data_IF_139857744750
#
_entry.id   IF_139857744750
#
_cell.length_a   1.000
_cell.length_b   1.000
_cell.length_c   1.000
_cell.angle_alpha   90.00
_cell.angle_beta   90.00
_cell.angle_gamma   90.00
#
_symmetry.space_group_name_H-M   'P 1'
#
loop_
_entity.id
_entity.type
_entity.pdbx_description
1 polymer ?
#
# COMPACT_ATOMS: atom_id res chain seq x y z
N UNK A 1 0.70 10.78 16.11
CA UNK A 1 -0.55 12.16 17.21
C UNK A 1 -1.92 12.59 16.60
N UNK A 2 -1.34 13.57 15.59
CA UNK A 2 -2.93 14.29 14.71
C UNK A 2 -4.00 13.11 14.57
N UNK A 3 -3.56 12.72 13.72
CA UNK A 3 -3.93 11.69 12.81
C UNK A 3 -4.80 10.50 13.80
N UNK A 4 -4.12 10.15 14.92
CA UNK A 4 -4.93 9.01 15.75
C UNK A 4 -6.10 9.84 16.64
N UNK A 5 -5.64 11.19 16.89
CA UNK A 5 -6.42 12.09 17.68
C UNK A 5 -7.87 12.20 16.48
N UNK A 6 -8.00 12.65 15.76
CA UNK A 6 -9.10 12.35 14.57
C UNK A 6 -9.69 10.99 14.12
N UNK A 7 -8.85 9.78 14.20
CA UNK A 7 -9.30 8.44 14.02
C UNK A 7 -8.91 7.60 14.85
N UNK A 8 -9.76 7.24 16.28
CA UNK A 8 -9.70 6.85 17.23
C UNK A 8 -9.62 5.18 16.58
N UNK A 9 -10.41 4.84 15.52
CA UNK A 9 -10.05 3.39 14.69
C UNK A 9 -9.42 3.36 14.06
N UNK A 10 -8.08 3.91 13.65
CA UNK A 10 -6.82 3.89 12.74
C UNK A 10 -6.06 2.71 13.24
N UNK A 11 -5.67 2.28 14.16
CA UNK A 11 -5.20 1.19 14.84
C UNK A 11 -5.77 -0.26 14.58
N UNK A 12 -7.14 -0.38 14.96
CA UNK A 12 -8.13 -1.54 14.17
C UNK A 12 -8.11 -1.70 12.84
N UNK A 13 -8.63 -0.27 12.09
CA UNK A 13 -8.47 -0.46 10.90
C UNK A 13 -7.47 -0.81 9.83
N UNK A 14 -6.75 0.11 10.62
CA UNK A 14 -5.37 -0.16 9.78
C UNK A 14 -4.00 -0.44 10.55
N UNK A 15 -4.41 -1.41 11.29
CA UNK A 15 -3.05 -2.22 12.01
C UNK A 15 -1.55 -1.57 12.51
N UNK A 16 -2.00 0.00 12.46
CA UNK A 16 0.08 0.46 13.00
C UNK A 16 -0.77 2.03 13.40
N UNK A 17 0.46 2.20 13.72
CA UNK A 17 0.48 3.65 14.85
C UNK A 17 0.55 4.84 13.48
N UNK A 18 0.51 6.00 13.76
CA UNK A 18 0.54 6.94 12.55
C UNK A 18 2.27 7.62 12.68
N UNK A 19 2.56 6.90 12.19
CA UNK A 19 4.49 6.96 12.05
C UNK A 19 4.30 8.21 10.79
N UNK A 20 5.44 9.30 10.55
CA UNK A 20 5.80 10.42 9.92
C UNK A 20 6.11 9.56 8.53
N UNK A 21 6.84 8.36 8.30
CA UNK A 21 7.12 7.53 7.00
C UNK A 21 5.97 6.81 6.26
N UNK A 22 4.48 7.08 6.90
CA UNK A 22 3.50 6.52 6.31
C UNK A 22 2.55 7.95 4.98
N UNK A 23 1.95 7.39 4.68
CA UNK A 23 1.34 8.58 3.31
C UNK A 23 0.64 9.38 4.06
N UNK A 24 -0.48 9.20 4.72
CA UNK A 24 -1.35 9.76 5.80
C UNK A 24 -1.04 10.31 6.03
N UNK A 25 -0.07 11.16 6.99
CA UNK A 25 0.74 11.81 7.75
C UNK A 25 1.24 13.02 6.80
N UNK A 26 1.92 12.55 6.16
CA UNK A 26 2.81 13.45 4.55
C UNK A 26 1.82 14.23 3.83
N UNK A 27 -0.13 13.58 3.61
CA UNK A 27 -1.08 14.15 2.50
C UNK A 27 -1.00 14.89 3.90
N UNK A 28 -1.53 15.03 5.03
CA UNK A 28 -1.92 16.03 6.04
C UNK A 28 -1.27 16.88 6.37
N UNK A 29 0.31 17.05 5.88
CA UNK A 29 1.53 17.62 5.95
C UNK A 29 0.86 18.95 4.93
N UNK A 30 0.93 18.04 3.44
CA UNK A 30 0.59 18.76 2.36
C UNK A 30 -0.72 20.01 2.82
N UNK A 31 -1.62 19.52 2.95
CA UNK A 31 -3.05 19.99 3.78
C UNK A 31 -2.77 21.02 4.02
N UNK A 32 -1.83 21.17 4.93
CA UNK A 32 -1.49 22.15 6.24
C UNK A 32 -0.76 23.15 5.38
N UNK A 33 0.19 22.58 4.72
CA UNK A 33 1.44 23.49 4.30
C UNK A 33 1.59 24.16 2.69
N UNK A 34 0.47 23.51 2.13
CA UNK A 34 0.23 23.23 0.80
C UNK A 34 -0.84 23.45 0.57
N UNK A 35 -2.17 23.65 0.81
CA UNK A 35 -3.71 23.50 0.92
C UNK A 35 -3.87 24.04 -0.49
N UNK A 36 -3.44 24.74 -1.74
CA UNK A 36 -3.88 24.67 -3.31
C UNK A 36 -3.41 24.04 -3.78
N UNK A 37 -2.40 23.15 -3.80
CA UNK A 37 -2.11 21.54 -4.29
C UNK A 37 -2.90 20.54 -3.68
N UNK A 38 -3.24 20.56 -2.48
CA UNK A 38 -3.90 19.48 -1.93
C UNK A 38 -5.50 19.57 -2.38
N UNK A 39 -5.83 20.71 -2.60
CA UNK A 39 -6.93 20.92 -3.04
C UNK A 39 -7.14 20.78 -4.57
N UNK A 40 -6.48 20.57 -5.58
CA UNK A 40 -6.12 20.08 -6.80
C UNK A 40 -6.00 18.51 -7.23
N UNK A 41 -5.35 18.03 -5.50
CA UNK A 41 -5.07 16.52 -5.93
C UNK A 41 -6.07 15.75 -6.30
N UNK A 42 -6.23 15.30 -7.77
CA UNK A 42 -7.10 14.93 -8.39
C UNK A 42 -7.22 12.91 -8.37
N UNK A 43 -5.79 12.32 -8.05
CA UNK A 43 -5.43 11.00 -7.52
C UNK A 43 -4.47 11.02 -6.48
N UNK A 44 -4.16 10.25 -5.60
CA UNK A 44 -2.53 9.83 -4.60
C UNK A 44 -2.59 8.85 -5.13
N UNK A 45 -1.18 8.33 -5.60
CA UNK A 45 -0.55 7.42 -6.16
C UNK A 45 0.69 7.29 -5.15
N UNK A 46 1.09 6.32 -5.17
CA UNK A 46 2.37 6.07 -4.41
C UNK A 46 3.70 5.69 -5.80
N UNK A 47 4.66 6.22 -5.51
CA UNK A 47 5.96 5.82 -6.60
C UNK A 47 6.08 4.71 -7.19
N UNK A 48 5.69 3.58 -7.29
CA UNK A 48 5.89 2.68 -7.94
C UNK A 48 4.11 2.31 -8.57
N UNK A 49 3.35 2.76 -8.38
CA UNK A 49 1.73 2.74 -9.07
C UNK A 49 1.89 3.89 -9.53
N UNK A 50 2.65 5.13 -9.26
CA UNK A 50 2.91 6.07 -10.47
C UNK A 50 3.54 5.55 -11.52
N UNK A 51 4.84 4.84 -11.40
CA UNK A 51 5.32 4.13 -12.61
C UNK A 51 4.19 3.29 -13.07
N UNK A 52 3.98 2.18 -12.57
CA UNK A 52 2.73 1.66 -13.30
C UNK A 52 1.76 2.44 -14.37
N UNK A 53 1.14 3.57 -13.26
CA UNK A 53 0.47 4.43 -14.22
C UNK A 53 1.41 4.82 -15.87
N UNK A 54 2.26 5.42 -15.58
CA UNK A 54 3.26 5.86 -17.25
C UNK A 54 3.67 4.48 -17.61
N UNK A 55 3.63 3.46 -17.03
CA UNK A 55 4.07 2.48 -17.83
C UNK A 55 2.24 1.69 -18.67
N UNK A 56 1.19 2.12 -18.21
CA UNK A 56 0.05 1.48 -18.73
C UNK A 56 -1.03 2.24 -18.31
N UNK A 57 -0.86 3.49 -18.54
CA UNK A 57 -2.10 4.57 -17.99
C UNK A 57 -3.33 4.37 -16.82
N UNK A 58 -3.16 3.05 -16.43
CA UNK A 58 -4.03 2.78 -14.99
C UNK A 58 -3.98 3.24 -14.03
N UNK A 59 -4.48 3.91 -13.24
CA UNK A 59 -3.94 4.61 -11.69
C UNK A 59 -5.09 3.01 -10.89
N UNK A 60 -3.53 2.34 -10.55
CA UNK A 60 -4.22 0.74 -10.07
C UNK A 60 -2.67 1.12 -8.56
N UNK A 61 -3.40 0.07 -6.88
CA UNK A 61 -2.33 0.15 -6.14
C UNK A 61 -2.34 -1.42 -6.08
N UNK A 62 -1.98 -2.16 -5.37
CA UNK A 62 -1.43 -3.37 -4.81
C UNK A 62 -2.22 -3.27 -3.11
N UNK A 63 -2.41 -4.51 -2.34
CA UNK A 63 -3.15 -4.53 -1.20
C UNK A 63 -1.92 -4.53 -0.53
N UNK A 64 -0.85 -4.31 -0.62
CA UNK A 64 0.21 -4.86 0.53
C UNK A 64 1.03 -3.52 0.38
N UNK A 65 1.05 -2.74 -0.32
CA UNK A 65 1.89 -1.50 -0.42
C UNK A 65 0.63 -0.49 -0.02
N UNK A 66 -0.92 -0.06 -0.45
CA UNK A 66 -1.75 0.19 -0.23
C UNK A 66 -1.72 0.16 1.45
N UNK A 67 -1.91 -0.68 2.00
CA UNK A 67 -2.11 -0.76 3.80
C UNK A 67 -0.82 -0.11 4.53
N UNK A 68 0.30 0.16 4.00
CA UNK A 68 1.02 1.03 4.10
C UNK A 68 0.83 2.54 3.88
N UNK A 69 -0.35 3.24 3.45
CA UNK A 69 -1.11 4.03 3.51
C UNK A 69 -1.55 4.83 4.72
N UNK A 70 -2.20 4.11 5.23
CA UNK A 70 -2.68 4.19 6.58
C UNK A 70 -4.53 4.76 6.25
N UNK A 71 -4.60 4.22 5.35
CA UNK A 71 -6.48 4.67 4.20
C UNK A 71 -6.79 3.21 4.13
N UNK A 72 -5.86 2.10 3.80
CA UNK A 72 -6.40 1.17 4.02
C UNK A 72 -7.53 0.43 4.66
N UNK A 73 -8.24 -0.58 4.80
CA UNK A 73 -9.11 -1.17 6.11
C UNK A 73 -8.24 -2.65 5.72
N UNK A 74 -7.75 -2.89 6.84
CA UNK A 74 -6.21 -4.03 6.34
C UNK A 74 -7.17 -5.17 6.24
N UNK A 75 -8.36 -5.11 7.50
CA UNK A 75 -8.92 -6.94 7.16
C UNK A 75 -9.90 -6.87 6.03
N UNK A 76 -10.09 -5.56 5.61
CA UNK A 76 -11.01 -6.11 4.66
C UNK A 76 -10.66 -6.18 3.15
N UNK A 77 -9.55 -5.79 2.84
CA UNK A 77 -8.54 -5.59 1.86
C UNK A 77 -9.35 -4.14 1.08
N UNK A 78 -10.08 -2.83 1.37
CA UNK A 78 -10.11 -2.22 0.84
C UNK A 78 -10.10 -0.76 1.50
N UNK A 79 -9.98 0.20 0.76
CA UNK A 79 -10.24 1.73 0.86
C UNK A 79 -11.14 1.57 2.14
N UNK A 80 -10.89 2.38 3.36
CA UNK A 80 -11.19 3.04 4.73
C UNK A 80 -12.13 4.34 4.17
N UNK A 81 -12.83 4.15 3.89
CA UNK A 81 -13.81 5.93 3.58
C UNK A 81 -13.85 6.21 5.12
N UNK A 82 -13.78 6.09 6.24
CA UNK A 82 -13.88 6.62 6.94
C UNK A 82 -12.62 7.02 7.57
N UNK A 83 -11.05 6.70 7.19
CA UNK A 83 -10.29 7.00 7.30
C UNK A 83 -9.25 8.24 6.71
N UNK A 84 -10.05 8.23 4.95
CA UNK A 84 -10.25 9.33 4.17
C UNK A 84 -10.56 10.41 4.31
N UNK A 85 -11.88 10.05 4.91
CA UNK A 85 -12.84 11.57 5.09
C UNK A 85 -12.02 12.52 6.21
N UNK A 86 -11.12 11.48 7.48
CA UNK A 86 -10.11 12.84 8.40
C UNK A 86 -9.16 12.68 7.93
N UNK A 87 -8.79 12.57 6.46
CA UNK A 87 -7.31 13.15 5.78
C UNK A 87 -8.33 14.40 4.57
N UNK A 88 -9.93 14.48 4.58
CA UNK A 88 -10.11 15.12 3.27
C UNK A 88 -10.10 15.03 2.74
N UNK A 89 -10.36 13.43 2.02
CA UNK A 89 -10.16 12.78 0.95
C UNK A 89 -11.92 12.22 0.77
N UNK A 90 -11.45 11.55 -0.48
CA UNK A 90 -12.40 10.53 -1.08
C UNK A 90 -11.83 8.93 -1.86
N UNK A 91 -12.76 8.21 -2.27
CA UNK A 91 -12.15 7.08 -2.74
C UNK A 91 -12.24 7.42 -4.00
N UNK A 92 -12.67 8.25 -4.73
CA UNK A 92 -12.34 8.94 -5.97
C UNK A 92 -11.13 9.61 -6.29
N UNK A 93 -10.39 9.86 -5.50
CA UNK A 93 -9.25 10.23 -5.31
C UNK A 93 -8.15 8.77 -4.99
N UNK A 94 -8.45 7.82 -4.93
CA UNK A 94 -7.93 6.60 -4.75
C UNK A 94 -7.90 5.69 -6.11
N UNK A 95 -6.68 4.70 -6.19
CA UNK A 95 -6.50 4.01 -7.08
C UNK A 95 -7.54 2.66 -7.28
N UNK A 96 -7.54 2.30 -8.42
CA UNK A 96 -8.81 0.89 -8.11
C UNK A 96 -7.19 -0.34 -7.57
N UNK A 97 -8.25 -1.22 -6.15
CA UNK A 97 -6.94 -1.91 -5.65
C UNK A 97 -7.07 -3.50 -6.32
N UNK A 98 -6.00 -3.91 -6.49
CA UNK A 98 -5.60 -5.50 -6.85
C UNK A 98 -5.03 -5.97 -5.83
N UNK A 99 -4.66 -7.44 -5.95
CA UNK A 99 -3.90 -8.40 -5.61
C UNK A 99 -2.62 -8.06 -6.00
N UNK A 100 -1.59 -8.93 -5.54
CA UNK A 100 -0.33 -8.40 -6.10
C UNK A 100 0.32 -9.00 -7.38
N UNK A 101 -0.37 -10.18 -7.22
CA UNK A 101 -0.36 -11.09 -8.08
C UNK A 101 -0.87 -11.17 -9.69
N UNK A 102 -2.27 -10.41 -9.12
CA UNK A 102 -3.13 -10.02 -10.30
C UNK A 102 -2.35 -9.51 -11.38
N UNK A 103 -3.32 -9.22 -12.50
CA UNK A 103 -2.78 -8.36 -13.72
C UNK A 103 -3.71 -7.45 -13.49
N UNK A 104 -2.85 -5.84 -13.30
CA UNK A 104 -2.98 -4.12 -12.76
C UNK A 104 -3.43 -3.97 -14.72
N UNK A 105 -2.58 -4.31 -15.38
CA UNK A 105 -3.00 -3.86 -16.84
C UNK A 105 -2.28 -4.53 -17.63
N UNK A 106 -2.51 -3.90 -19.25
CA UNK A 106 -1.53 -4.35 -19.97
C UNK A 106 -0.19 -3.19 -20.55
N UNK A 107 0.93 -3.20 -21.00
CA UNK A 107 1.49 -1.99 -21.36
C UNK A 107 1.07 -1.22 -21.99
N UNK A 108 1.08 0.25 -22.23
CA UNK A 108 0.75 1.19 -23.38
C UNK A 108 1.79 0.87 -24.52
N UNK A 109 0.52 0.95 -25.71
CA UNK A 109 1.84 1.02 -26.89
C UNK A 109 2.64 1.18 -27.23
N UNK A 110 2.35 2.71 -26.80
CA UNK A 110 3.94 3.31 -27.22
C UNK A 110 5.09 3.36 -26.02
N UNK A 111 4.56 3.11 -25.27
CA UNK A 111 5.70 2.33 -24.13
C UNK A 111 6.28 0.66 -24.69
N UNK A 112 5.40 0.25 -25.19
CA UNK A 112 6.15 -1.43 -25.81
C UNK A 112 6.75 -1.12 -26.73
N UNK A 113 6.61 -0.37 -27.58
CA UNK A 113 7.18 -0.08 -29.04
C UNK A 113 8.30 0.62 -28.40
N UNK A 114 8.55 1.65 -27.82
CA UNK A 114 9.93 2.42 -27.44
C UNK A 114 10.96 1.11 -26.63
N UNK A 115 10.33 0.30 -26.28
CA UNK A 115 11.32 -0.79 -25.33
C UNK A 115 10.96 -2.35 -26.11
N UNK A 116 10.91 -2.25 -27.36
CA UNK A 116 10.73 -3.65 -27.81
C UNK A 116 9.89 -4.48 -27.73
N UNK A 117 9.38 -4.37 -26.87
CA UNK A 117 8.32 -5.61 -26.18
C UNK A 117 7.08 -5.22 -27.05
N UNK A 118 6.37 -6.62 -27.00
CA UNK A 118 4.77 -6.43 -27.31
C UNK A 118 4.09 -5.78 -26.46
N UNK A 119 2.62 -5.07 -27.12
CA UNK A 119 2.07 -4.62 -25.87
C UNK A 119 0.50 -5.01 -25.08
N UNK A 120 0.89 -6.88 -25.42
CA UNK A 120 0.20 -7.81 -24.84
C UNK A 120 0.72 -8.26 -23.71
N UNK A 121 2.18 -7.75 -23.11
CA UNK A 121 2.83 -8.05 -22.14
C UNK A 121 1.70 -7.40 -20.73
N UNK A 122 1.60 -8.06 -19.81
CA UNK A 122 0.93 -7.95 -18.41
C UNK A 122 1.93 -7.40 -17.67
N UNK A 123 1.19 -6.26 -16.78
CA UNK A 123 1.83 -5.56 -15.79
C UNK A 123 1.09 -6.21 -14.45
N UNK A 124 1.76 -6.65 -13.39
CA UNK A 124 1.28 -7.74 -12.68
C UNK A 124 0.77 -6.01 -11.25
N UNK A 125 0.07 -6.61 -10.58
CA UNK A 125 -0.19 -5.52 -9.04
C UNK A 125 1.25 -5.01 -8.64
N UNK A 126 1.63 -6.21 -8.11
CA UNK A 126 3.35 -6.03 -7.58
C UNK A 126 3.17 -5.51 -6.28
N UNK A 127 4.08 -5.07 -5.27
CA UNK A 127 3.94 -4.84 -3.39
C UNK A 127 4.82 -4.29 -3.26
N UNK A 128 4.40 -3.68 -2.00
CA UNK A 128 5.77 -3.31 -1.10
C UNK A 128 6.90 -4.17 -1.15
N UNK A 129 7.78 -3.41 -0.53
CA UNK A 129 9.29 -3.91 -0.53
C UNK A 129 9.41 -5.03 -0.06
N UNK A 130 8.82 -5.03 1.27
CA UNK A 130 9.16 -6.11 1.88
C UNK A 130 8.04 -7.08 1.70
N UNK A 131 7.13 -7.02 1.28
CA UNK A 131 5.86 -8.19 0.82
C UNK A 131 6.54 -9.24 -0.32
N UNK A 132 7.25 -8.39 -1.41
CA UNK A 132 7.58 -8.76 -2.53
C UNK A 132 8.67 -9.49 -2.26
N UNK A 133 9.79 -8.47 -1.53
CA UNK A 133 11.06 -9.83 -0.78
C UNK A 133 10.65 -11.34 -0.19
N UNK A 134 9.40 -11.03 0.69
CA UNK A 134 8.68 -12.54 1.12
C UNK A 134 8.79 -13.40 0.13
N UNK A 135 8.09 -13.00 -0.99
CA UNK A 135 7.69 -13.62 -2.08
C UNK A 135 9.37 -14.55 -2.91
N UNK A 136 10.57 -13.40 -3.03
CA UNK A 136 11.47 -13.93 -3.05
C UNK A 136 12.48 -14.76 -2.86
N UNK A 137 12.20 -14.96 -0.94
CA UNK A 137 12.77 -15.78 -0.27
C UNK A 137 12.06 -16.95 0.11
N UNK A 138 10.38 -16.58 -0.53
CA UNK A 138 9.62 -18.34 -0.35
C UNK A 138 8.87 -18.22 0.81
N UNK A 139 8.84 -17.07 1.85
CA UNK A 139 7.79 -16.51 2.95
C UNK A 139 6.78 -16.18 2.17
N UNK A 140 5.45 -17.71 1.71
CA UNK A 140 4.91 -17.62 1.56
C UNK A 140 3.63 -18.47 1.73
N UNK A 141 3.94 -18.97 3.24
CA UNK A 141 2.39 -19.63 3.99
C UNK A 141 2.49 -19.38 5.50
N UNK A 142 1.39 -19.11 6.48
CA UNK A 142 1.54 -18.63 7.67
C UNK A 142 2.47 -19.64 7.90
N UNK A 143 3.34 -18.72 8.91
CA UNK A 143 4.21 -19.00 10.06
C UNK A 143 5.98 -19.16 9.02
N UNK A 144 5.94 -18.58 7.73
CA UNK A 144 7.30 -18.54 7.33
C UNK A 144 7.24 -17.08 8.05
N UNK A 145 8.52 -17.05 7.92
CA UNK A 145 9.40 -15.61 8.55
C UNK A 145 11.21 -15.71 7.73
N UNK A 146 11.26 -14.15 7.79
CA UNK A 146 12.66 -14.34 7.48
C UNK A 146 12.96 -12.35 8.24
N UNK A 147 14.16 -12.26 8.10
CA UNK A 147 15.32 -11.21 8.60
C UNK A 147 15.60 -11.00 8.03
N UNK A 148 15.51 -9.35 7.39
CA UNK A 148 16.24 -8.55 6.61
C UNK A 148 17.25 -7.63 7.68
N UNK A 149 18.28 -7.65 7.84
CA UNK A 149 19.77 -7.02 8.42
C UNK A 149 20.35 -6.27 7.43
N UNK A 150 20.17 -4.86 7.90
CA UNK A 150 20.65 -3.58 6.98
C UNK A 150 21.24 -2.49 8.12
N UNK A 151 21.03 -1.91 7.88
CA UNK A 151 21.07 -0.58 8.95
C UNK A 151 20.71 -0.78 9.98
N UNK A 152 19.41 -0.88 9.39
CA UNK A 152 17.83 -1.41 10.11
C UNK A 152 17.85 -2.85 9.85
N UNK A 153 16.74 -3.59 11.23
CA UNK A 153 16.42 -4.75 10.83
C UNK A 153 14.86 -4.59 11.12
N UNK A 154 14.50 -6.13 9.97
CA UNK A 154 13.02 -6.15 10.10
C UNK A 154 12.89 -7.73 10.17
N UNK A 155 12.42 -7.83 11.24
CA UNK A 155 11.70 -9.21 11.37
C UNK A 155 9.96 -9.28 10.43
N UNK A 156 9.91 -10.07 9.69
CA UNK A 156 9.12 -10.00 9.05
C UNK A 156 8.27 -11.93 9.04
N UNK A 157 6.78 -12.02 9.21
CA UNK A 157 6.28 -13.00 9.88
C UNK A 157 4.86 -13.01 8.52
N UNK A 158 4.37 -14.41 8.22
CA UNK A 158 3.37 -14.38 7.35
C UNK A 158 2.40 -14.84 8.23
N UNK A 159 0.90 -14.43 8.12
CA UNK A 159 -0.30 -14.44 9.25
C UNK A 159 -1.17 -15.03 8.65
N UNK A 160 -2.30 -16.08 8.60
CA UNK A 160 -3.05 -16.59 8.42
C UNK A 160 -4.49 -16.14 8.14
N UNK A 161 -4.22 -14.82 8.84
CA UNK A 161 -5.34 -13.56 9.48
C UNK A 161 -4.78 -12.23 10.04
N UNK A 162 -5.62 -11.37 9.50
CA UNK A 162 -5.17 -9.96 10.32
C UNK A 162 -5.09 -9.49 11.77
N UNK A 163 -3.96 -9.98 11.99
CA UNK A 163 -3.58 -9.58 14.16
C UNK A 163 -2.55 -8.39 13.88
N UNK A 164 -3.46 -7.26 14.09
CA UNK A 164 -2.83 -5.84 14.45
C UNK A 164 -2.28 -5.87 15.61
N UNK A 165 -1.39 -5.88 16.37
CA UNK A 165 -1.12 -5.34 17.36
C UNK A 165 0.13 -3.74 18.02
N UNK A 166 -0.92 -3.00 17.71
CA UNK A 166 -0.30 -1.32 17.91
C UNK A 166 -0.01 -1.10 19.01
N UNK A 167 -0.35 -1.71 20.11
CA UNK A 167 0.37 -1.81 22.01
C UNK A 167 2.04 -2.14 21.61
N UNK A 168 1.91 -3.00 20.69
CA UNK A 168 3.46 -3.23 21.09
C UNK A 168 4.35 -3.06 19.85
N UNK A 169 3.93 -1.73 19.42
CA UNK A 169 4.38 -1.23 17.83
C UNK A 169 4.92 -2.42 16.76
N UNK A 170 4.00 -3.35 16.50
CA UNK A 170 4.28 -4.62 15.52
C UNK A 170 3.03 -3.78 14.46
N UNK A 171 3.96 -3.51 13.02
CA UNK A 171 3.17 -3.60 12.22
C UNK A 171 2.43 -4.39 11.66
N UNK A 172 1.43 -4.35 10.74
CA UNK A 172 0.66 -5.29 10.07
C UNK A 172 -0.10 -5.27 9.34
N UNK A 173 0.15 -5.05 8.12
CA UNK A 173 -0.49 -5.62 6.43
C UNK A 173 -0.71 -6.85 5.93
N UNK A 174 -1.44 -6.23 4.53
CA UNK A 174 -1.45 -7.02 4.03
C UNK A 174 -0.20 -7.76 2.90
N UNK A 175 -0.36 -8.59 3.13
CA UNK A 175 0.25 -9.89 2.22
C UNK A 175 0.58 -9.45 0.91
N UNK A 176 1.86 -9.79 -0.60
CA UNK A 176 1.03 -10.09 -1.61
C UNK A 176 -0.07 -10.38 -2.20
N UNK A 177 0.69 -11.84 -1.41
CA UNK A 177 -0.18 -12.98 -2.01
C UNK A 177 -1.94 -12.43 -1.21
N UNK A 178 -3.41 -13.29 -1.67
CA UNK A 178 -4.31 -13.05 -1.80
C UNK A 178 -4.51 -13.82 -0.47
N UNK A 179 -5.71 -13.41 0.10
CA UNK A 179 -5.73 -13.93 1.93
C UNK A 179 -5.18 -14.45 2.73
N UNK A 180 -3.42 -13.54 2.58
CA UNK A 180 -2.44 -13.58 3.98
C UNK A 180 -2.28 -11.83 4.04
N UNK A 181 -1.69 -11.88 5.64
CA UNK A 181 -1.26 -11.01 5.70
C UNK A 181 0.17 -11.23 6.29
N UNK A 182 0.66 -10.13 6.78
CA UNK A 182 2.55 -10.07 7.50
C UNK A 182 2.89 -9.17 9.10
N UNK A 183 3.28 -9.35 9.69
CA UNK A 183 3.52 -8.47 10.78
C UNK A 183 5.07 -8.63 10.47
N UNK A 184 5.67 -7.17 11.26
CA UNK A 184 6.68 -6.26 11.07
C UNK A 184 7.29 -5.85 12.17
#
# INVERSE_FOLDING_TARGET
>A
AELEAMAPELHQVAGNLAMPGFTAPKLLWVRRHEPQHFQRTATVLLPKDYLRYRMTGKKVSDMSDAAGTLWLDVAKRDWSDALLDKCGLSRSQMPTLVEGCEVSATLDPQVAARWGLNASVMVAGGGGDNAVSAIGVGAVSPGDAFISLGTSGVLFVVTDAYRPAPQSAVHAFCHVLPNLWHQM
#
